data_IF_316980323723
#
_entry.id   IF_316980323723
#
_cell.length_a   1.000
_cell.length_b   1.000
_cell.length_c   1.000
_cell.angle_alpha   90.00
_cell.angle_beta   90.00
_cell.angle_gamma   90.00
#
_symmetry.space_group_name_H-M   'P 1'
#
loop_
_entity.id
_entity.type
_entity.pdbx_description
1 polymer ?
#
# COMPACT_ATOMS: atom_id res chain seq x y z
N UNK A 1 -35.07 -31.76 -2.13
CA UNK A 1 -33.42 -31.39 -0.92
C UNK A 1 -33.15 -31.04 -1.78
N UNK A 2 -32.24 -29.53 -1.91
CA UNK A 2 -31.80 -29.13 -2.59
C UNK A 2 -30.07 -29.21 -2.29
N UNK A 3 -29.32 -30.30 -2.81
CA UNK A 3 -27.73 -30.02 -2.85
C UNK A 3 -27.44 -28.69 -3.36
N UNK A 4 -27.19 -27.71 -1.93
CA UNK A 4 -26.24 -26.71 -2.31
C UNK A 4 -25.23 -27.41 -2.37
N UNK A 5 -24.32 -27.90 -3.33
CA UNK A 5 -22.95 -27.63 -3.71
C UNK A 5 -22.26 -26.58 -3.01
N UNK A 6 -22.05 -26.41 -2.29
CA UNK A 6 -20.92 -25.53 -1.75
C UNK A 6 -19.70 -26.03 -2.20
N UNK A 7 -19.10 -26.03 -3.58
CA UNK A 7 -18.25 -25.74 -3.71
C UNK A 7 -17.22 -24.99 -3.09
N UNK A 8 -16.57 -25.72 -1.68
CA UNK A 8 -15.41 -24.89 -1.35
C UNK A 8 -14.45 -24.93 -2.03
N UNK A 9 -14.54 -23.83 -3.23
CA UNK A 9 -13.31 -23.59 -3.95
C UNK A 9 -12.62 -22.68 -2.91
N UNK A 10 -11.11 -23.41 -2.33
CA UNK A 10 -10.18 -22.75 -1.70
C UNK A 10 -10.08 -21.28 -2.29
N UNK A 11 -10.49 -20.67 -1.83
CA UNK A 11 -10.15 -18.94 -2.73
C UNK A 11 -8.97 -18.91 -2.05
N UNK A 12 -8.13 -19.11 -3.24
CA UNK A 12 -6.24 -18.64 -3.36
C UNK A 12 -6.34 -17.33 -2.86
N UNK A 13 -5.48 -16.84 -1.96
CA UNK A 13 -5.26 -15.38 -1.51
C UNK A 13 -4.91 -14.35 -2.74
N UNK A 14 -5.87 -13.79 -2.92
CA UNK A 14 -5.23 -12.64 -4.15
C UNK A 14 -5.54 -11.79 -4.23
N UNK A 15 -4.34 -10.94 -4.20
CA UNK A 15 -3.91 -9.47 -4.26
C UNK A 15 -5.50 -8.48 -5.20
N UNK A 16 -6.02 -9.42 -6.17
CA UNK A 16 -6.80 -8.86 -7.32
C UNK A 16 -7.85 -9.19 -7.39
N UNK A 17 -8.77 -10.35 -6.06
CA UNK A 17 -9.93 -10.44 -5.95
C UNK A 17 -11.04 -9.92 -5.73
N UNK A 18 -10.71 -8.32 -4.58
CA UNK A 18 -11.58 -7.72 -4.18
C UNK A 18 -11.28 -6.50 -4.60
N UNK A 19 -12.50 -5.58 -5.08
CA UNK A 19 -12.48 -4.34 -5.41
C UNK A 19 -11.35 -3.47 -4.00
N UNK A 20 -11.65 -3.91 -3.06
CA UNK A 20 -11.16 -3.13 -1.70
C UNK A 20 -9.72 -3.74 -1.24
N UNK A 21 -9.34 -5.12 -2.35
CA UNK A 21 -8.04 -5.79 -1.72
C UNK A 21 -7.08 -5.03 -3.30
N UNK A 22 -7.71 -4.96 -4.48
CA UNK A 22 -7.11 -4.26 -5.34
C UNK A 22 -6.94 -2.24 -4.75
N UNK A 23 -7.68 -1.81 -4.23
CA UNK A 23 -7.98 -0.51 -4.01
C UNK A 23 -6.21 -0.49 -2.97
N UNK A 24 -6.32 -1.33 -1.64
CA UNK A 24 -5.02 -1.04 -0.62
C UNK A 24 -4.01 -1.55 -1.53
N UNK A 25 -3.78 -2.52 -2.41
CA UNK A 25 -2.63 -2.49 -3.09
C UNK A 25 -2.40 -1.49 -4.05
N UNK A 26 -3.20 -0.79 -4.62
CA UNK A 26 -2.93 0.81 -5.53
C UNK A 26 -2.05 1.27 -4.76
N UNK A 27 -2.98 1.47 -3.59
CA UNK A 27 -2.59 2.41 -2.29
C UNK A 27 -1.16 2.53 -1.68
N UNK A 28 -0.81 1.23 -1.77
CA UNK A 28 0.71 0.55 -1.30
C UNK A 28 1.74 0.83 -2.47
N UNK A 29 1.24 0.56 -3.52
CA UNK A 29 2.36 0.56 -4.19
C UNK A 29 2.44 2.21 -5.25
N UNK A 30 1.31 3.04 -4.35
CA UNK A 30 1.39 4.71 -4.66
C UNK A 30 2.62 5.24 -3.58
N UNK A 31 1.72 4.70 -2.12
CA UNK A 31 2.83 5.33 -0.94
C UNK A 31 4.29 5.24 -1.15
N UNK A 32 4.80 3.80 -1.80
CA UNK A 32 5.80 3.03 -1.87
C UNK A 32 7.05 4.33 -2.91
N UNK A 33 6.20 4.50 -4.05
CA UNK A 33 6.84 5.20 -4.90
C UNK A 33 6.98 6.57 -4.52
N UNK A 34 5.94 7.27 -3.34
CA UNK A 34 6.01 8.34 -2.48
C UNK A 34 7.18 8.21 -1.62
N UNK A 35 7.38 6.98 -1.08
CA UNK A 35 8.43 6.99 -0.41
C UNK A 35 9.71 6.90 -0.95
N UNK A 36 10.21 6.56 -1.75
CA UNK A 36 11.32 6.76 -2.86
C UNK A 36 11.22 8.00 -3.14
N UNK A 37 10.55 8.61 -3.43
CA UNK A 37 10.44 10.37 -3.56
C UNK A 37 10.99 11.10 -2.95
N UNK A 38 10.46 10.82 -1.59
CA UNK A 38 10.91 11.87 -0.64
C UNK A 38 12.32 11.52 -0.03
N UNK A 39 12.54 10.24 -0.08
CA UNK A 39 14.42 9.60 0.55
C UNK A 39 14.77 10.39 -0.94
N UNK A 40 14.62 10.46 -2.29
CA UNK A 40 15.95 10.29 -3.23
C UNK A 40 15.57 12.55 -3.18
N UNK A 41 15.05 13.11 -2.99
CA UNK A 41 14.74 14.53 -2.80
C UNK A 41 15.34 14.80 -1.48
N UNK A 42 15.10 14.61 -0.65
CA UNK A 42 16.11 14.63 0.38
C UNK A 42 17.30 14.69 0.36
N UNK A 43 17.90 13.38 -0.11
CA UNK A 43 19.38 12.78 -0.39
C UNK A 43 20.18 13.66 -1.66
N UNK A 44 19.32 14.26 -2.36
CA UNK A 44 19.33 15.56 -3.09
C UNK A 44 19.63 17.27 -2.45
N UNK A 45 19.10 17.17 -1.28
CA UNK A 45 18.92 18.56 -0.59
C UNK A 45 18.33 19.29 -1.55
N UNK A 46 17.07 18.67 -2.07
CA UNK A 46 16.11 19.42 -3.53
C UNK A 46 15.06 19.64 -3.40
N UNK A 47 14.43 20.55 -3.57
CA UNK A 47 12.87 20.91 -3.21
C UNK A 47 11.93 19.77 -3.80
N UNK A 48 10.75 19.72 -3.01
CA UNK A 48 9.55 18.80 -4.25
C UNK A 48 8.92 19.24 -4.70
N UNK A 49 9.28 18.67 -5.98
CA UNK A 49 8.45 19.51 -7.17
C UNK A 49 6.90 19.70 -6.69
N UNK A 50 6.28 18.84 -6.47
CA UNK A 50 4.94 19.15 -6.27
C UNK A 50 4.80 20.13 -5.24
N UNK A 51 5.47 20.14 -4.47
CA UNK A 51 4.60 20.73 -2.53
C UNK A 51 6.01 22.13 -2.27
N UNK A 52 6.46 22.71 -3.21
CA UNK A 52 7.44 23.59 -2.85
C UNK A 52 8.48 23.71 -1.87
N UNK A 53 8.13 22.41 -1.11
CA UNK A 53 9.31 22.56 0.80
C UNK A 53 10.40 22.04 0.59
N UNK A 54 11.42 23.07 0.86
CA UNK A 54 13.16 22.14 0.86
C UNK A 54 13.28 20.62 1.81
N UNK A 55 14.05 19.51 1.51
CA UNK A 55 13.62 18.51 1.98
C UNK A 55 15.56 18.26 1.98
N UNK A 56 15.60 18.41 4.06
CA UNK A 56 17.29 18.17 3.98
C UNK A 56 16.85 16.70 4.10
N UNK A 57 18.04 15.90 4.23
CA UNK A 57 18.37 14.48 4.14
C UNK A 57 17.43 14.02 5.29
N UNK A 58 17.71 14.83 6.65
CA UNK A 58 16.40 14.25 7.65
C UNK A 58 15.05 14.28 7.60
N UNK A 59 14.97 15.04 6.92
CA UNK A 59 12.93 15.60 6.76
C UNK A 59 12.67 14.41 5.69
N UNK A 60 13.25 14.30 4.46
CA UNK A 60 13.41 13.46 3.31
C UNK A 60 13.86 11.68 3.70
N UNK A 61 14.15 11.32 4.68
CA UNK A 61 14.27 10.16 5.56
C UNK A 61 13.19 10.08 5.87
N UNK A 62 12.61 10.82 6.93
CA UNK A 62 11.43 11.44 7.52
C UNK A 62 9.99 10.86 7.19
N UNK A 63 10.23 11.85 6.12
CA UNK A 63 8.76 11.49 5.25
C UNK A 63 8.85 9.94 4.54
N UNK A 64 10.08 9.87 4.10
CA UNK A 64 10.31 8.71 3.43
C UNK A 64 9.63 6.93 4.42
N UNK A 65 10.53 7.12 5.11
CA UNK A 65 9.99 5.86 6.33
C UNK A 65 8.10 6.45 6.80
N UNK A 66 7.36 7.59 7.30
CA UNK A 66 6.10 7.28 7.46
C UNK A 66 5.85 6.58 5.91
N UNK A 67 5.96 7.52 4.15
CA UNK A 67 5.41 6.79 3.78
C UNK A 67 5.64 5.27 3.14
N UNK A 68 6.58 4.92 3.37
CA UNK A 68 7.23 3.46 3.67
C UNK A 68 5.69 2.76 4.45
N UNK A 69 6.04 3.21 5.94
CA UNK A 69 4.83 2.39 6.92
C UNK A 69 3.36 2.57 6.60
N UNK A 70 3.11 3.43 5.97
CA UNK A 70 1.28 3.51 4.81
C UNK A 70 1.29 2.71 3.97
N UNK A 71 2.99 2.14 3.35
CA UNK A 71 2.67 1.30 1.99
C UNK A 71 2.77 0.14 2.91
N UNK A 72 3.19 -0.23 3.58
CA UNK A 72 3.42 -1.73 4.31
C UNK A 72 2.09 -2.14 5.33
N UNK A 73 1.37 -0.89 5.48
CA UNK A 73 -0.03 -0.83 6.52
C UNK A 73 -0.94 -0.91 5.31
N UNK A 74 -1.19 -0.29 4.34
CA UNK A 74 -1.82 -0.70 3.31
C UNK A 74 -1.88 -2.23 2.57
N UNK A 75 -0.89 -2.57 2.42
CA UNK A 75 -0.22 -4.02 1.87
C UNK A 75 -1.10 -5.21 3.03
N UNK A 76 -0.70 -5.10 3.94
CA UNK A 76 -1.08 -5.63 5.33
C UNK A 76 -2.78 -6.13 4.89
N UNK A 77 -3.23 -4.55 5.19
CA UNK A 77 -4.70 -4.41 5.02
C UNK A 77 -5.17 -5.11 3.71
N UNK A 78 -4.32 -5.40 2.21
CA UNK A 78 -4.72 -6.15 1.10
C UNK A 78 -4.73 -7.40 1.49
N UNK A 79 -3.76 -7.75 1.99
CA UNK A 79 -3.91 -9.00 2.25
C UNK A 79 -4.63 -9.91 3.47
N UNK A 80 -4.87 -9.16 4.39
CA UNK A 80 -5.59 -9.63 5.54
C UNK A 80 -7.19 -8.79 4.92
N UNK A 81 -7.51 -8.14 4.78
CA UNK A 81 -9.06 -8.06 3.77
C UNK A 81 -9.91 -8.96 2.80
N UNK A 82 -8.52 -9.94 2.42
CA UNK A 82 -9.42 -11.02 1.11
C UNK A 82 -9.22 -12.54 2.74
N UNK A 83 -8.89 -12.08 3.81
CA UNK A 83 -9.10 -13.18 4.37
C UNK A 83 -10.26 -13.13 5.48
N UNK A 84 -10.29 -12.40 5.51
CA UNK A 84 -11.08 -11.49 6.74
C UNK A 84 -12.98 -11.10 6.28
N UNK A 85 -13.30 -11.20 5.69
CA UNK A 85 -14.94 -10.22 5.23
C UNK A 85 -15.76 -11.42 4.19
N UNK A 86 -15.56 -12.58 4.63
CA UNK A 86 -16.69 -12.95 3.88
C UNK A 86 -17.64 -14.04 5.42
N UNK A 87 -18.31 -13.46 5.98
CA UNK A 87 -19.31 -14.59 6.79
C UNK A 87 -20.69 -13.74 6.67
#
# INVERSE_FOLDING_TARGET
MTDTTTSSKSREPGLFETPFSIGATVLSAVSAIIAVLFFWTGFQGSTLPVVGIELSLLTGTVGSLFALLVAVVALVAAFYMELGFDY
#
